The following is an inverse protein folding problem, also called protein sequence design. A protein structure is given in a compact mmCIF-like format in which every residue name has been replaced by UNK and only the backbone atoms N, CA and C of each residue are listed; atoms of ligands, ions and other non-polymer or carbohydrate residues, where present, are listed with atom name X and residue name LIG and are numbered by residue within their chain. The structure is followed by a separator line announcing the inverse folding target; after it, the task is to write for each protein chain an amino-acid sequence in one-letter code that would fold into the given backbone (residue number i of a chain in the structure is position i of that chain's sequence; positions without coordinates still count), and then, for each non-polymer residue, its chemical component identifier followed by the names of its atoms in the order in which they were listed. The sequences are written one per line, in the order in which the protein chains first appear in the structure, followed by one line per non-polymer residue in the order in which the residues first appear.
data_IF_340123429715
#
_entry.id   IF_340123429715
#
_cell.length_a   1.000
_cell.length_b   1.000
_cell.length_c   1.000
_cell.angle_alpha   90.00
_cell.angle_beta   90.00
_cell.angle_gamma   90.00
#
_symmetry.space_group_name_H-M   'P 1'
#
loop_
_entity.id
_entity.type
_entity.pdbx_description
1 polymer ?
#
# COMPACT_ATOMS: atom_id res chain seq x y z
N UNK A 1 53.18 -19.48 -77.06
CA UNK A 1 52.40 -18.73 -76.10
C UNK A 1 51.16 -19.46 -75.60
N UNK A 2 50.82 -21.18 -75.64
CA UNK A 2 49.60 -21.80 -74.74
C UNK A 2 50.53 -21.77 -73.46
N UNK A 3 51.57 -22.41 -72.86
CA UNK A 3 52.28 -22.63 -71.37
C UNK A 3 51.92 -21.62 -69.85
N UNK A 4 52.17 -20.54 -71.00
CA UNK A 4 52.02 -19.09 -70.17
C UNK A 4 50.63 -18.78 -69.57
N UNK A 5 49.99 -19.04 -70.58
CA UNK A 5 48.46 -18.33 -70.36
C UNK A 5 47.91 -19.81 -69.76
N UNK A 6 48.33 -20.95 -69.73
CA UNK A 6 47.82 -21.85 -68.77
C UNK A 6 48.13 -21.97 -67.01
N UNK A 7 49.70 -21.64 -66.72
CA UNK A 7 50.19 -21.12 -65.96
C UNK A 7 49.21 -19.94 -65.39
N UNK A 8 49.04 -18.60 -66.16
CA UNK A 8 48.09 -17.56 -65.29
C UNK A 8 46.67 -18.11 -65.19
N UNK A 9 46.22 -18.87 -65.72
CA UNK A 9 44.39 -19.48 -65.66
C UNK A 9 45.22 -20.61 -64.32
N UNK A 10 46.01 -21.18 -64.43
CA UNK A 10 46.07 -22.24 -62.68
C UNK A 10 46.17 -21.15 -61.79
N UNK A 11 47.23 -20.36 -61.51
CA UNK A 11 47.49 -19.25 -60.59
C UNK A 11 46.34 -18.58 -60.34
N UNK A 12 45.47 -18.20 -61.54
CA UNK A 12 44.31 -17.37 -61.28
C UNK A 12 43.51 -18.11 -60.32
N UNK A 13 43.02 -18.95 -60.75
CA UNK A 13 41.88 -20.19 -59.94
C UNK A 13 42.54 -20.64 -58.66
N UNK A 14 43.67 -21.07 -58.19
CA UNK A 14 44.03 -20.84 -56.93
C UNK A 14 44.36 -20.39 -56.49
N UNK A 15 44.21 -18.50 -56.37
CA UNK A 15 44.52 -17.36 -55.98
C UNK A 15 42.56 -17.41 -55.93
N UNK A 16 41.74 -17.86 -56.81
CA UNK A 16 40.17 -17.74 -56.27
C UNK A 16 39.61 -18.34 -55.68
N UNK A 17 40.00 -19.83 -54.88
CA UNK A 17 39.51 -20.88 -54.41
C UNK A 17 40.18 -20.50 -53.41
N UNK A 18 41.40 -19.91 -52.64
CA UNK A 18 41.64 -19.30 -51.48
C UNK A 18 41.37 -18.09 -50.84
N UNK A 19 40.81 -17.47 -51.95
CA UNK A 19 39.92 -16.37 -51.38
C UNK A 19 38.66 -16.48 -51.35
N UNK A 20 38.00 -17.82 -51.87
CA UNK A 20 36.87 -17.77 -51.94
C UNK A 20 36.23 -18.78 -50.29
N UNK A 21 37.69 -19.29 -50.13
CA UNK A 21 37.60 -20.41 -49.23
C UNK A 21 37.93 -19.61 -47.86
N UNK A 22 38.36 -18.45 -47.76
CA UNK A 22 39.17 -17.48 -46.46
C UNK A 22 37.60 -16.66 -45.89
N UNK A 23 36.61 -16.19 -47.53
CA UNK A 23 35.46 -15.49 -47.40
C UNK A 23 34.59 -15.90 -46.86
N UNK A 24 34.65 -17.84 -47.09
CA UNK A 24 33.32 -18.75 -46.34
C UNK A 24 33.76 -19.31 -44.97
N UNK A 25 35.13 -18.78 -44.92
CA UNK A 25 35.45 -19.16 -43.29
C UNK A 25 34.76 -18.04 -41.83
N UNK A 26 35.33 -16.70 -43.03
CA UNK A 26 34.76 -15.78 -42.12
C UNK A 26 33.32 -15.26 -42.37
N UNK A 27 32.44 -15.51 -43.24
CA UNK A 27 31.20 -15.80 -43.05
C UNK A 27 30.50 -16.68 -41.68
N UNK A 28 31.14 -17.86 -41.86
CA UNK A 28 30.83 -18.96 -40.65
C UNK A 28 31.10 -18.16 -39.55
N UNK A 29 32.52 -17.40 -39.21
CA UNK A 29 32.49 -17.36 -37.75
C UNK A 29 31.88 -15.55 -37.78
N UNK A 30 31.35 -15.08 -38.66
CA UNK A 30 30.68 -14.31 -38.08
C UNK A 30 29.15 -14.50 -37.29
N UNK A 31 28.79 -15.02 -38.60
CA UNK A 31 27.58 -16.23 -38.59
C UNK A 31 27.04 -16.68 -36.91
N UNK A 32 28.51 -17.72 -36.71
CA UNK A 32 28.34 -18.38 -35.08
C UNK A 32 28.56 -17.37 -34.05
N UNK A 33 29.24 -16.22 -34.30
CA UNK A 33 29.59 -15.08 -33.36
C UNK A 33 28.11 -14.78 -32.93
N UNK A 34 27.33 -14.20 -34.27
CA UNK A 34 25.94 -13.30 -34.00
C UNK A 34 24.96 -14.39 -33.33
N UNK A 35 25.26 -15.94 -33.76
CA UNK A 35 23.94 -17.28 -32.76
C UNK A 35 24.96 -16.94 -31.81
N UNK A 36 25.84 -16.76 -31.37
CA UNK A 36 26.45 -17.14 -29.65
C UNK A 36 25.77 -15.94 -28.87
N UNK A 37 25.77 -14.60 -29.57
CA UNK A 37 25.71 -13.43 -29.02
C UNK A 37 24.13 -13.23 -28.77
N UNK A 38 23.39 -14.26 -29.63
CA UNK A 38 22.09 -14.17 -29.52
C UNK A 38 21.72 -14.97 -28.71
N UNK A 39 22.00 -16.04 -28.88
CA UNK A 39 22.14 -17.09 -27.23
C UNK A 39 22.21 -16.45 -25.93
N UNK A 40 23.10 -16.00 -25.74
CA UNK A 40 23.70 -15.46 -24.45
C UNK A 40 22.72 -13.87 -24.00
N UNK A 41 22.03 -13.06 -25.03
CA UNK A 41 21.09 -12.73 -24.75
C UNK A 41 19.90 -13.35 -24.34
N UNK A 42 19.60 -13.83 -24.63
CA UNK A 42 18.21 -14.71 -25.05
C UNK A 42 18.25 -15.85 -23.69
N UNK A 43 18.83 -16.48 -23.30
CA UNK A 43 19.69 -16.89 -21.86
C UNK A 43 19.16 -16.07 -21.16
N UNK A 44 20.64 -14.83 -20.89
CA UNK A 44 20.38 -13.79 -20.16
C UNK A 44 18.75 -13.32 -19.29
N UNK A 45 18.05 -12.90 -20.61
CA UNK A 45 16.79 -12.49 -20.21
C UNK A 45 15.60 -13.21 -19.64
N UNK A 46 15.47 -14.97 -19.95
CA UNK A 46 15.37 -15.76 -19.99
C UNK A 46 15.38 -16.24 -18.36
N UNK A 47 16.61 -16.01 -17.80
CA UNK A 47 16.61 -15.92 -16.26
C UNK A 47 16.38 -14.90 -15.34
N UNK A 48 16.60 -13.67 -16.15
CA UNK A 48 16.12 -12.84 -15.63
C UNK A 48 14.69 -12.70 -15.55
N UNK A 49 13.88 -12.62 -16.17
CA UNK A 49 12.51 -12.88 -16.10
C UNK A 49 11.98 -13.85 -15.75
N UNK A 50 12.40 -15.28 -15.32
CA UNK A 50 11.96 -16.02 -14.38
C UNK A 50 12.67 -14.97 -13.01
N UNK A 51 13.27 -14.56 -12.80
CA UNK A 51 13.79 -14.18 -10.97
C UNK A 51 13.09 -13.49 -11.08
N UNK A 52 12.15 -12.44 -12.15
CA UNK A 52 11.68 -11.62 -11.44
C UNK A 52 10.12 -11.51 -11.24
N UNK A 53 9.82 -12.62 -12.46
CA UNK A 53 8.70 -13.40 -11.74
C UNK A 53 8.35 -14.14 -10.39
N UNK A 54 9.73 -15.32 -9.72
CA UNK A 54 9.89 -15.95 -8.70
C UNK A 54 9.64 -14.76 -7.13
N UNK A 55 10.35 -13.71 -7.44
CA UNK A 55 10.30 -12.33 -6.88
C UNK A 55 8.07 -11.79 -6.73
N UNK A 56 7.46 -11.71 -7.90
CA UNK A 56 6.46 -11.56 -7.57
C UNK A 56 5.76 -13.00 -6.80
N UNK A 57 6.03 -13.65 -7.08
CA UNK A 57 5.07 -15.40 -6.61
C UNK A 57 5.68 -15.37 -5.45
N UNK A 58 6.83 -14.78 -4.62
CA UNK A 58 7.37 -14.78 -3.40
C UNK A 58 6.88 -13.62 -2.59
N UNK A 59 6.38 -12.71 -3.46
CA UNK A 59 5.74 -11.20 -2.35
C UNK A 59 4.32 -11.60 -2.34
N UNK A 60 3.05 -12.88 -2.94
CA UNK A 60 2.30 -13.10 -3.26
C UNK A 60 1.87 -14.47 -1.77
N UNK A 61 3.17 -15.09 -1.95
CA UNK A 61 3.08 -16.07 -1.37
C UNK A 61 4.96 -16.43 -0.60
N UNK A 62 5.07 -15.81 0.45
CA UNK A 62 6.16 -15.62 1.59
C UNK A 62 6.85 -17.21 2.00
N UNK A 63 5.56 -18.24 2.09
CA UNK A 63 6.30 -19.48 2.51
C UNK A 63 6.45 -20.43 1.14
N UNK A 64 6.32 -20.11 -0.29
CA UNK A 64 6.71 -20.53 -1.25
C UNK A 64 8.50 -20.84 -0.96
N UNK A 65 8.41 -22.43 -1.20
CA UNK A 65 9.79 -22.70 -1.49
C UNK A 65 10.16 -23.78 -2.44
N UNK A 66 10.91 -23.89 -3.26
CA UNK A 66 11.18 -25.18 -3.84
C UNK A 66 12.94 -25.46 -3.94
N UNK A 67 13.07 -26.17 -3.24
CA UNK A 67 14.38 -27.42 -2.44
C UNK A 67 14.99 -28.02 -3.81
N UNK A 68 14.32 -28.27 -4.23
CA UNK A 68 14.95 -28.73 -5.75
C UNK A 68 14.97 -28.12 -6.98
N UNK A 69 15.62 -28.40 -8.00
CA UNK A 69 15.56 -27.61 -8.99
C UNK A 69 14.31 -28.10 -9.87
N UNK A 70 13.59 -26.91 -10.10
CA UNK A 70 12.61 -26.99 -10.84
C UNK A 70 12.36 -26.56 -12.34
N UNK A 71 12.00 -27.30 -13.59
CA UNK A 71 11.56 -27.01 -14.91
C UNK A 71 10.47 -26.07 -15.09
N UNK A 72 10.97 -25.25 -16.39
CA UNK A 72 9.26 -24.11 -16.78
C UNK A 72 10.15 -23.94 -17.76
N UNK A 73 9.46 -23.90 -19.26
CA UNK A 73 9.81 -23.17 -20.09
C UNK A 73 9.21 -22.08 -20.22
N UNK A 74 10.31 -21.00 -21.00
CA UNK A 74 9.96 -19.63 -21.29
C UNK A 74 10.61 -19.21 -22.60
N UNK A 75 9.93 -17.90 -23.42
CA UNK A 75 10.87 -18.20 -24.41
C UNK A 75 11.54 -18.74 -25.29
N UNK A 76 10.80 -19.95 -25.80
CA UNK A 76 11.54 -20.81 -26.44
C UNK A 76 12.82 -21.31 -25.72
N UNK A 77 12.99 -21.58 -24.68
CA UNK A 77 14.06 -21.78 -23.82
C UNK A 77 13.74 -22.91 -22.78
N UNK A 78 14.59 -23.40 -22.05
CA UNK A 78 14.39 -24.19 -20.36
C UNK A 78 15.43 -23.37 -19.69
N UNK A 79 14.20 -22.97 -18.74
CA UNK A 79 14.57 -22.68 -17.12
C UNK A 79 14.48 -23.34 -16.54
N UNK A 80 15.13 -23.05 -14.98
CA UNK A 80 15.57 -24.40 -13.86
C UNK A 80 15.72 -23.00 -12.72
N UNK A 81 14.41 -23.45 -11.42
CA UNK A 81 14.90 -22.76 -10.37
C UNK A 81 14.60 -23.22 -8.94
N UNK A 82 15.53 -22.92 -8.21
CA UNK A 82 15.09 -23.30 -6.65
C UNK A 82 15.37 -22.04 -6.04
N UNK A 83 14.47 -22.01 -4.54
CA UNK A 83 14.04 -21.25 -3.74
C UNK A 83 14.25 -21.74 -2.30
N UNK A 84 15.63 -21.51 -1.74
CA UNK A 84 15.54 -22.11 -0.05
C UNK A 84 15.81 -20.44 0.87
N UNK A 85 15.44 -21.07 2.04
CA UNK A 85 16.29 -20.43 3.04
C UNK A 85 17.67 -20.05 3.11
N UNK A 86 18.50 -19.27 3.29
CA UNK A 86 19.49 -18.96 4.05
C UNK A 86 19.94 -17.89 5.14
N UNK A 87 20.82 -18.33 5.46
CA UNK A 87 21.68 -16.93 6.89
C UNK A 87 22.36 -16.49 5.96
N UNK A 88 22.61 -14.95 6.05
CA UNK A 88 23.80 -14.11 5.99
C UNK A 88 24.16 -13.24 6.89
N UNK A 89 24.96 -13.78 7.89
CA UNK A 89 25.12 -12.95 9.27
C UNK A 89 23.81 -13.49 10.22
N UNK A 90 23.40 -12.53 10.99
CA UNK A 90 21.99 -12.61 11.73
C UNK A 90 20.73 -12.57 10.63
N UNK A 91 20.68 -12.15 9.86
CA UNK A 91 19.57 -12.24 8.66
C UNK A 91 19.20 -13.63 8.12
N UNK A 92 17.96 -13.50 8.34
CA UNK A 92 17.57 -14.63 7.54
C UNK A 92 16.98 -14.37 6.03
N UNK A 93 17.40 -14.83 5.17
CA UNK A 93 16.84 -14.22 3.95
C UNK A 93 16.42 -15.54 2.93
N UNK A 94 15.63 -15.48 2.06
CA UNK A 94 15.55 -16.54 1.16
C UNK A 94 16.42 -15.73 -0.39
N UNK A 95 17.06 -17.46 -0.65
CA UNK A 95 17.52 -17.38 -1.75
C UNK A 95 17.13 -17.78 -3.55
N UNK A 96 17.16 -16.93 -4.29
CA UNK A 96 16.68 -17.92 -5.34
C UNK A 96 17.33 -17.95 -6.38
N UNK A 97 17.96 -19.04 -7.08
CA UNK A 97 18.60 -19.17 -7.91
C UNK A 97 17.75 -19.74 -9.42
N UNK A 98 18.58 -19.07 -10.32
CA UNK A 98 17.68 -19.27 -11.72
C UNK A 98 18.96 -19.87 -12.65
N UNK A 99 18.63 -20.77 -13.91
CA UNK A 99 19.30 -20.63 -14.50
C UNK A 99 17.94 -21.05 -16.18
N UNK A 100 18.56 -19.32 -16.73
CA UNK A 100 17.77 -19.86 -18.10
C UNK A 100 19.25 -20.10 -19.24
N UNK A 101 17.94 -21.04 -20.00
CA UNK A 101 19.37 -21.84 -21.43
C UNK A 101 18.28 -21.45 -22.26
N UNK A 102 18.88 -21.03 -23.52
CA UNK A 102 18.64 -21.30 -24.89
C UNK A 102 19.66 -21.69 -25.71
N UNK A 103 19.50 -22.90 -26.57
CA UNK A 103 20.07 -23.08 -27.56
C UNK A 103 21.16 -24.25 -26.19
N UNK A 104 22.45 -23.77 -26.73
CA UNK A 104 23.32 -24.19 -26.13
C UNK A 104 23.96 -23.48 -24.66
N UNK A 105 23.79 -22.14 -24.50
CA UNK A 105 23.78 -21.08 -23.81
C UNK A 105 23.03 -21.34 -22.43
N UNK A 106 23.94 -21.04 -20.85
CA UNK A 106 22.80 -21.17 -19.82
C UNK A 106 23.52 -19.86 -19.03
N UNK A 107 23.00 -19.05 -18.36
CA UNK A 107 23.21 -17.86 -18.00
C UNK A 107 22.41 -18.43 -16.67
N UNK A 108 23.12 -17.94 -15.58
CA UNK A 108 22.54 -18.02 -13.87
C UNK A 108 22.46 -16.84 -13.58
N UNK A 109 21.21 -16.77 -12.65
CA UNK A 109 20.95 -15.26 -11.87
C UNK A 109 20.58 -15.72 -10.31
N UNK A 110 21.60 -15.16 -9.58
CA UNK A 110 21.32 -15.10 -7.99
C UNK A 110 20.57 -14.12 -7.36
N UNK A 111 19.74 -14.24 -6.56
CA UNK A 111 19.29 -13.24 -6.08
C UNK A 111 18.72 -13.40 -4.49
N UNK A 112 19.04 -12.65 -3.75
CA UNK A 112 18.87 -12.42 -2.05
C UNK A 112 17.69 -11.90 -1.53
N UNK A 113 16.52 -12.07 -1.25
CA UNK A 113 15.40 -11.22 -0.59
C UNK A 113 15.27 -11.46 0.81
N UNK A 114 15.01 -10.31 1.30
CA UNK A 114 14.75 -10.46 3.18
C UNK A 114 12.94 -10.34 2.60
N UNK A 115 12.30 -11.32 3.04
CA UNK A 115 10.91 -11.84 3.41
C UNK A 115 11.15 -10.39 4.51
N UNK A 116 9.90 -9.57 4.56
CA UNK A 116 9.12 -8.31 5.50
C UNK A 116 8.40 -9.65 6.12
N UNK A 117 9.18 -9.98 7.70
CA UNK A 117 7.78 -10.75 8.56
C UNK A 117 6.78 -9.67 9.55
N UNK A 118 7.27 -9.03 9.08
CA UNK A 118 6.10 -7.58 9.67
C UNK A 118 5.31 -7.83 8.57
N UNK A 119 4.07 -8.18 8.57
CA UNK A 119 3.19 -7.88 7.56
C UNK A 119 3.33 -6.55 6.78
N UNK A 120 3.10 -6.08 5.83
CA UNK A 120 3.71 -5.05 5.44
C UNK A 120 2.67 -3.94 6.29
N UNK A 121 4.04 -2.97 7.29
CA UNK A 121 3.28 -1.92 7.75
C UNK A 121 2.26 -1.37 6.77
N UNK A 122 1.16 -0.95 6.82
CA UNK A 122 0.22 -0.23 6.38
C UNK A 122 1.06 1.00 6.51
N UNK A 123 0.47 1.69 5.39
CA UNK A 123 1.04 2.84 5.27
C UNK A 123 0.29 4.19 6.51
N UNK A 124 1.00 5.10 6.81
CA UNK A 124 0.19 5.94 7.87
C UNK A 124 0.05 7.45 7.12
N UNK A 125 -1.24 7.51 6.95
CA UNK A 125 -1.26 9.14 5.84
C UNK A 125 -1.30 10.35 6.65
N UNK A 126 0.02 10.22 6.84
CA UNK A 126 0.52 11.85 7.92
C UNK A 126 0.39 13.42 7.25
N UNK A 127 -0.02 13.24 5.68
CA UNK A 127 -0.52 14.45 5.21
C UNK A 127 -1.93 14.47 5.69
N UNK A 128 -2.81 13.88 6.00
CA UNK A 128 -4.39 13.80 5.82
C UNK A 128 -4.83 13.66 7.71
N UNK A 129 -3.54 12.70 7.95
CA UNK A 129 -4.34 12.43 9.53
C UNK A 129 -3.48 13.50 10.27
N UNK A 130 -3.91 13.84 10.82
CA UNK A 130 -3.08 15.35 11.61
C UNK A 130 -3.05 15.32 13.21
N UNK A 131 -4.52 14.55 13.57
CA UNK A 131 -5.13 14.58 14.67
C UNK A 131 -5.35 13.22 15.19
N UNK A 132 -6.13 12.95 16.30
CA UNK A 132 -7.28 11.76 16.37
C UNK A 132 -8.48 12.22 16.24
N UNK A 133 -8.68 13.51 15.85
CA UNK A 133 -10.10 13.77 14.84
C UNK A 133 -9.23 15.32 14.16
N UNK A 134 -9.46 14.94 13.35
CA UNK A 134 -9.32 15.83 11.76
C UNK A 134 -10.67 16.30 10.94
N UNK A 135 -10.57 18.06 11.13
CA UNK A 135 -12.23 18.10 10.71
C UNK A 135 -12.36 19.15 9.67
N UNK A 136 -12.60 19.43 8.58
CA UNK A 136 -12.97 20.62 8.09
C UNK A 136 -14.17 21.64 8.52
N UNK A 137 -14.04 21.52 9.52
CA UNK A 137 -15.34 22.51 10.27
C UNK A 137 -15.01 22.63 11.63
N UNK A 138 -15.69 23.30 13.10
CA UNK A 138 -15.79 23.37 13.88
C UNK A 138 -16.17 22.01 14.61
N UNK A 139 -15.26 21.88 15.59
CA UNK A 139 -15.30 20.98 16.28
C UNK A 139 -16.05 21.39 17.98
N UNK A 140 -17.24 20.78 18.19
CA UNK A 140 -17.74 20.44 19.58
C UNK A 140 -17.64 19.61 20.38
N UNK A 141 -16.92 19.51 21.76
CA UNK A 141 -17.50 18.16 22.52
C UNK A 141 -18.18 18.36 23.82
N UNK A 142 -18.91 17.68 23.99
CA UNK A 142 -20.04 17.47 25.14
C UNK A 142 -20.39 16.37 25.40
N UNK A 143 -21.04 16.50 27.12
CA UNK A 143 -20.90 14.99 27.49
C UNK A 143 -19.60 14.32 28.10
N UNK A 144 -19.30 13.44 27.88
CA UNK A 144 -18.09 12.70 28.79
C UNK A 144 -16.96 12.08 27.85
N UNK A 145 -17.26 12.71 26.68
CA UNK A 145 -16.34 12.32 25.44
C UNK A 145 -14.81 12.46 25.66
N UNK A 146 -13.96 11.57 25.36
CA UNK A 146 -12.87 11.87 25.87
C UNK A 146 -12.00 11.72 24.13
N UNK A 147 -11.55 12.58 23.87
CA UNK A 147 -10.38 12.71 22.53
C UNK A 147 -8.70 12.71 23.10
N UNK A 148 -8.00 11.93 22.97
CA UNK A 148 -6.73 11.61 23.50
C UNK A 148 -5.83 11.29 21.97
N UNK A 149 -5.24 12.36 21.86
CA UNK A 149 -4.06 12.43 20.66
C UNK A 149 -2.96 11.45 21.34
N UNK A 150 -2.73 10.85 22.04
CA UNK A 150 -1.63 10.17 22.62
C UNK A 150 -1.49 8.88 21.76
N UNK A 151 -0.65 8.41 20.98
CA UNK A 151 -0.42 6.82 20.50
C UNK A 151 -0.59 5.71 21.66
N UNK A 152 -1.50 4.92 20.97
CA UNK A 152 -2.40 3.84 21.70
C UNK A 152 -1.91 2.92 20.53
N UNK A 153 -1.88 1.46 21.19
CA UNK A 153 -1.75 0.07 20.72
C UNK A 153 -2.83 -0.54 20.12
N UNK A 154 -3.50 -1.36 19.54
CA UNK A 154 -4.68 -1.62 19.00
C UNK A 154 -5.43 -2.37 20.03
N UNK A 155 -5.45 -2.36 21.18
CA UNK A 155 -6.32 -2.98 22.56
C UNK A 155 -6.79 -1.28 22.96
N UNK A 156 -6.34 -0.37 22.91
CA UNK A 156 -6.55 0.94 23.74
C UNK A 156 -5.22 1.42 24.77
N UNK A 157 -4.25 0.13 24.49
CA UNK A 157 -3.15 0.83 25.72
C UNK A 157 -2.37 1.79 25.46
N UNK A 158 -2.11 2.53 26.52
CA UNK A 158 -1.41 4.00 25.93
C UNK A 158 0.23 3.12 25.54
N UNK A 159 0.76 3.56 24.50
CA UNK A 159 2.52 2.92 24.52
C UNK A 159 3.25 4.60 24.50
N UNK A 160 2.77 5.95 24.21
CA UNK A 160 3.84 7.12 24.63
C UNK A 160 4.32 7.42 23.49
N UNK A 161 4.66 8.77 23.74
CA UNK A 161 5.74 9.65 22.70
C UNK A 161 5.71 9.37 21.22
N UNK A 162 4.70 8.91 20.68
CA UNK A 162 4.17 8.79 19.32
C UNK A 162 3.19 9.11 18.74
N UNK A 163 2.86 10.60 19.61
CA UNK A 163 0.65 10.74 19.63
C UNK A 163 0.93 11.73 18.39
N UNK A 164 0.07 12.55 18.74
CA UNK A 164 -0.52 13.90 17.79
C UNK A 164 -1.52 14.21 18.46
N UNK A 165 -1.99 15.37 17.86
CA UNK A 165 -2.71 16.53 18.53
C UNK A 165 -4.46 15.78 19.09
N UNK A 166 -4.99 16.14 19.78
CA UNK A 166 -6.43 15.62 19.56
C UNK A 166 -7.46 15.83 18.99
N UNK A 167 -7.28 16.97 18.57
CA UNK A 167 -7.89 17.75 17.38
C UNK A 167 -7.18 18.96 16.56
N UNK A 168 -7.35 18.68 15.19
CA UNK A 168 -7.05 19.40 14.17
C UNK A 168 -8.14 19.85 13.77
N UNK A 169 -8.25 21.46 13.23
CA UNK A 169 -9.65 21.64 12.77
C UNK A 169 -9.42 22.90 12.15
N UNK A 170 -9.95 23.25 10.89
CA UNK A 170 -10.18 24.45 9.86
C UNK A 170 -11.04 25.37 10.56
N UNK A 171 -12.10 24.95 11.41
CA UNK A 171 -12.89 26.02 12.01
C UNK A 171 -12.53 26.16 13.57
N UNK A 172 -13.17 26.48 14.93
CA UNK A 172 -12.69 26.62 16.20
C UNK A 172 -13.36 24.85 16.79
N UNK A 173 -12.46 25.55 18.17
CA UNK A 173 -13.04 24.09 19.30
C UNK A 173 -13.68 23.90 20.02
N UNK A 174 -14.67 24.13 20.45
CA UNK A 174 -15.53 24.45 21.69
C UNK A 174 -16.16 23.30 22.37
N UNK A 175 -15.55 23.42 23.94
CA UNK A 175 -15.89 22.19 24.82
C UNK A 175 -16.74 22.74 25.99
N UNK A 176 -17.70 21.41 26.24
CA UNK A 176 -18.58 21.49 27.11
C UNK A 176 -19.32 20.58 27.45
N UNK A 177 -19.41 20.77 28.94
CA UNK A 177 -19.89 19.22 29.80
C UNK A 177 -18.52 18.70 30.98
N UNK A 178 -18.31 17.54 30.71
CA UNK A 178 -17.22 16.70 30.93
C UNK A 178 -15.95 16.26 29.79
N UNK A 179 -16.40 16.55 29.02
CA UNK A 179 -15.39 15.87 27.98
C UNK A 179 -13.89 16.60 28.00
N UNK A 180 -12.71 15.54 27.79
CA UNK A 180 -11.84 15.82 27.90
C UNK A 180 -10.68 15.53 26.56
N UNK A 181 -9.61 16.56 26.62
CA UNK A 181 -8.60 16.25 25.90
C UNK A 181 -7.57 15.93 26.12
N UNK A 182 -6.81 15.40 25.04
CA UNK A 182 -5.00 14.86 25.56
C UNK A 182 -4.60 15.18 24.10
N UNK A 183 -3.05 14.83 24.05
CA UNK A 183 -2.03 14.68 23.20
C UNK A 183 -1.02 14.37 23.34
N UNK A 184 0.02 14.06 22.00
CA UNK A 184 1.08 14.13 22.34
C UNK A 184 1.91 15.26 21.55
N UNK A 185 2.51 16.60 21.76
CA UNK A 185 3.42 17.63 21.22
C UNK A 185 4.85 17.61 21.70
N UNK A 186 5.27 17.71 20.66
CA UNK A 186 7.24 17.70 20.62
C UNK A 186 7.35 16.69 21.81
N UNK A 187 7.05 15.56 21.49
CA UNK A 187 7.24 14.21 22.06
C UNK A 187 6.55 14.15 24.09
N UNK A 188 5.91 14.98 23.97
CA UNK A 188 5.63 15.18 25.69
C UNK A 188 3.97 14.88 25.51
N UNK A 189 4.04 14.05 26.49
CA UNK A 189 2.75 13.66 26.98
C UNK A 189 1.86 14.16 27.61
N UNK A 190 0.66 14.71 27.15
CA UNK A 190 -0.42 15.53 27.93
C UNK A 190 -1.47 14.31 28.27
N UNK A 191 -2.10 14.09 29.11
CA UNK A 191 -3.10 13.37 29.49
C UNK A 191 -4.89 13.85 29.74
N UNK A 192 -5.50 13.26 29.16
CA UNK A 192 -7.13 14.02 28.47
C UNK A 192 -7.44 14.67 29.59
N UNK A 193 -7.42 15.73 29.77
CA UNK A 193 -8.47 16.64 30.95
C UNK A 193 -9.49 17.58 30.63
N UNK A 194 -9.90 18.21 31.63
CA UNK A 194 -10.96 19.08 31.45
C UNK A 194 -10.65 20.59 31.25
N UNK A 195 -9.47 20.87 32.40
CA UNK A 195 -8.60 22.16 31.83
C UNK A 195 -7.59 21.74 30.88
N UNK A 196 -7.74 21.54 29.73
CA UNK A 196 -6.01 20.95 28.51
C UNK A 196 -5.44 22.42 28.54
N UNK A 197 -4.30 22.06 27.97
CA UNK A 197 -3.01 22.93 27.58
C UNK A 197 -3.96 23.03 26.08
N UNK A 198 -3.50 24.27 26.03
CA UNK A 198 -3.58 24.79 24.42
C UNK A 198 -3.37 24.20 23.37
N UNK A 199 -1.57 23.51 23.82
CA UNK A 199 -1.10 23.34 22.59
C UNK A 199 -1.51 21.46 22.22
N UNK A 200 -2.69 21.04 22.95
CA UNK A 200 -3.17 19.70 22.56
C UNK A 200 -4.32 19.71 21.51
N UNK A 201 -4.18 20.84 21.23
CA UNK A 201 -5.53 21.09 19.80
C UNK A 201 -4.53 22.22 18.96
N UNK A 202 -5.13 21.91 17.36
CA UNK A 202 -5.04 23.10 16.53
C UNK A 202 -6.36 23.58 15.79
N UNK A 203 -6.63 24.90 15.74
CA UNK A 203 -7.94 25.76 15.30
C UNK A 203 -7.32 25.96 14.36
N UNK A 204 -8.30 26.99 13.91
CA UNK A 204 -8.24 27.43 12.35
C UNK A 204 -6.90 26.94 11.81
N UNK A 205 -6.64 25.69 11.30
CA UNK A 205 -5.73 25.72 10.47
C UNK A 205 -5.93 25.58 8.87
N UNK A 206 -5.07 26.05 8.00
CA UNK A 206 -5.33 26.15 6.64
C UNK A 206 -4.96 24.31 5.96
N UNK A 207 -5.74 23.79 5.59
CA UNK A 207 -5.21 22.86 4.85
C UNK A 207 -4.73 22.43 3.58
N UNK A 208 -2.99 22.51 3.14
CA UNK A 208 -2.62 23.27 2.14
C UNK A 208 -3.42 22.39 0.56
N UNK A 209 -3.22 23.20 -0.71
CA UNK A 209 -4.42 22.40 -1.68
C UNK A 209 -5.73 22.81 -1.52
N UNK A 210 -6.09 22.79 -0.27
CA UNK A 210 -7.74 22.89 0.04
C UNK A 210 -8.11 21.37 0.96
N UNK A 211 -8.59 21.36 1.79
CA UNK A 211 -9.22 20.57 2.42
C UNK A 211 -10.23 19.14 1.69
N UNK A 212 -9.59 17.83 2.09
CA UNK A 212 -9.85 16.78 1.30
C UNK A 212 -12.11 16.65 1.58
N UNK A 213 -11.89 16.52 0.36
CA UNK A 213 -13.90 16.38 -0.12
C UNK A 213 -14.21 15.03 -0.36
N UNK A 214 -13.14 13.92 -0.67
CA UNK A 214 -13.63 12.54 -1.19
C UNK A 214 -12.37 11.78 -0.20
N UNK A 215 -12.93 10.60 0.20
CA UNK A 215 -12.32 9.66 0.91
C UNK A 215 -10.95 8.90 0.45
N UNK A 216 -11.05 8.97 -0.74
CA UNK A 216 -9.80 8.75 -0.76
C UNK A 216 -8.45 10.05 -1.26
N UNK A 217 -8.74 11.24 -1.15
CA UNK A 217 -7.84 12.35 -0.98
C UNK A 217 -6.99 11.50 0.62
N UNK A 218 -8.11 11.48 1.55
CA UNK A 218 -7.36 11.18 2.79
C UNK A 218 -6.12 10.41 2.86
N UNK A 219 -6.36 9.16 1.77
CA UNK A 219 -5.21 8.07 1.41
C UNK A 219 -4.33 8.93 0.90
N UNK A 220 -4.33 10.12 0.25
CA UNK A 220 -3.16 10.66 -0.46
C UNK A 220 -3.71 11.14 -1.74
N UNK A 221 -4.67 10.47 -2.67
CA UNK A 221 -5.13 10.64 -3.74
C UNK A 221 -4.48 10.29 -4.76
N UNK A 222 -4.62 10.22 -5.91
CA UNK A 222 -4.02 10.29 -7.36
C UNK A 222 -2.45 9.75 -7.06
N UNK A 223 -1.70 10.90 -6.56
CA UNK A 223 -0.29 10.99 -6.34
C UNK A 223 -0.15 9.43 -5.29
N UNK A 224 -0.24 9.19 -4.50
CA UNK A 224 -0.52 8.00 -3.78
C UNK A 224 -0.75 6.79 -3.91
N UNK A 225 -1.33 6.76 -5.25
CA UNK A 225 -2.46 5.55 -5.81
C UNK A 225 -3.94 4.92 -5.59
N UNK A 226 -4.34 6.29 -5.34
CA UNK A 226 -5.83 6.75 -5.08
C UNK A 226 -6.44 7.44 -5.52
N UNK A 227 -6.52 7.46 -6.77
CA UNK A 227 -7.37 8.41 -7.74
C UNK A 227 -8.93 7.93 -7.26
N UNK A 228 -9.79 9.12 -7.24
CA UNK A 228 -10.80 9.30 -6.73
C UNK A 228 -12.32 7.93 -7.02
N UNK A 229 -12.96 7.28 -6.51
CA UNK A 229 -13.38 6.09 -6.45
C UNK A 229 -12.45 4.40 -6.21
N UNK A 230 -11.59 4.40 -5.55
CA UNK A 230 -10.54 3.51 -5.37
C UNK A 230 -11.11 2.92 -4.35
N UNK A 231 -11.41 3.82 -3.16
CA UNK A 231 -11.93 3.16 -2.01
C UNK A 231 -13.19 2.29 -2.34
N UNK A 232 -13.95 3.25 -3.09
CA UNK A 232 -15.92 2.46 -3.33
C UNK A 232 -15.33 1.28 -4.20
N UNK A 233 -14.40 1.01 -4.69
CA UNK A 233 -14.24 -0.15 -5.87
C UNK A 233 -13.31 -0.97 -4.83
N UNK A 234 -12.74 -0.65 -3.95
CA UNK A 234 -12.22 -1.77 -3.48
C UNK A 234 -13.37 -1.89 -1.97
N UNK A 235 -14.39 -1.79 -1.79
CA UNK A 235 -14.97 -1.98 -0.66
C UNK A 235 -16.03 -3.08 -1.98
N UNK A 236 -16.76 -2.46 -2.92
CA UNK A 236 -17.44 -3.16 -4.10
C UNK A 236 -16.64 -4.66 -4.22
N UNK A 237 -15.62 -5.03 -4.14
CA UNK A 237 -14.77 -6.46 -4.66
C UNK A 237 -14.68 -6.94 -3.78
N UNK A 238 -14.85 -6.86 -2.46
CA UNK A 238 -15.45 -7.63 -0.76
C UNK A 238 -13.95 -8.37 -0.51
N UNK A 239 -12.87 -7.90 -0.89
CA UNK A 239 -11.86 -7.98 -0.72
C UNK A 239 -11.24 -7.62 0.94
N UNK A 240 -10.39 -9.13 1.50
CA UNK A 240 -10.17 -8.59 2.73
C UNK A 240 -11.35 -8.44 3.62
N UNK A 241 -12.53 -8.58 3.96
CA UNK A 241 -13.95 -8.91 4.78
C UNK A 241 -14.36 -7.31 3.97
N UNK A 242 -14.07 -6.81 3.14
CA UNK A 242 -14.92 -5.41 2.27
C UNK A 242 -16.26 -5.40 1.97
N UNK A 243 -16.87 -4.40 2.77
CA UNK A 243 -17.98 -4.96 1.68
C UNK A 243 -18.92 -2.84 1.62
N UNK A 244 -19.46 -2.91 0.49
CA UNK A 244 -20.28 -1.66 -0.51
C UNK A 244 -21.46 -1.77 0.44
N UNK A 245 -22.67 -0.91 0.56
CA UNK A 245 -23.88 -0.60 0.89
C UNK A 245 -24.37 0.87 0.69
N UNK A 246 -25.54 0.99 0.16
CA UNK A 246 -26.25 1.82 -0.12
C UNK A 246 -27.60 2.02 1.66
N UNK A 247 -27.62 0.44 2.03
CA UNK A 247 -28.45 0.89 2.85
C UNK A 247 -27.22 0.14 3.75
N UNK A 248 -27.65 0.58 5.12
CA UNK A 248 -26.56 0.48 6.04
C UNK A 248 -27.17 -1.05 6.69
N UNK A 249 -28.17 -1.01 7.09
CA UNK A 249 -29.31 -2.70 7.21
C UNK A 249 -28.63 -3.84 6.86
N UNK A 250 -27.90 -3.72 5.56
CA UNK A 250 -27.37 -4.78 4.63
C UNK A 250 -25.62 -5.04 5.45
N UNK A 251 -25.14 -4.14 5.98
CA UNK A 251 -23.66 -4.44 6.81
C UNK A 251 -23.68 -5.95 7.62
N UNK A 252 -22.65 -6.49 7.39
CA UNK A 252 -21.98 -7.59 8.16
C UNK A 252 -21.20 -7.47 8.80
N UNK A 253 -21.24 -7.54 10.41
CA UNK A 253 -20.37 -7.66 11.46
C UNK A 253 -19.43 -8.50 11.78
N UNK A 254 -18.37 -8.77 12.20
CA UNK A 254 -17.79 -7.37 12.78
C UNK A 254 -16.92 -6.57 11.33
N UNK A 255 -16.86 -5.49 11.35
CA UNK A 255 -16.35 -4.41 10.09
C UNK A 255 -14.86 -5.47 9.97
N UNK A 256 -14.63 -5.02 8.60
CA UNK A 256 -13.08 -5.21 8.14
C UNK A 256 -12.90 -5.07 6.83
N UNK A 257 -11.65 -4.53 6.68
CA UNK A 257 -11.67 -4.43 5.39
C UNK A 257 -11.38 -2.76 4.99
N UNK A 258 -12.48 -2.49 3.89
CA UNK A 258 -12.54 -1.43 3.88
C UNK A 258 -14.49 -1.10 3.61
N UNK A 259 -15.27 -1.03 4.68
CA UNK A 259 -16.57 -0.60 4.69
C UNK A 259 -16.98 0.87 4.40
N UNK A 260 -17.71 0.40 3.07
CA UNK A 260 -18.30 2.24 2.44
C UNK A 260 -20.07 2.18 2.38
N UNK A 261 -19.95 2.73 3.16
CA UNK A 261 -21.63 3.35 3.22
C UNK A 261 -21.88 4.47 2.47
N UNK A 262 -22.43 4.11 1.39
CA UNK A 262 -22.90 5.64 0.53
C UNK A 262 -24.21 5.91 0.44
N UNK A 263 -24.55 6.87 1.45
CA UNK A 263 -25.71 6.94 1.84
C UNK A 263 -26.62 8.44 0.79
N UNK A 264 -27.84 8.32 0.43
CA UNK A 264 -28.28 9.21 -0.17
C UNK A 264 -28.46 10.69 0.11
N UNK A 265 -28.32 11.62 -0.37
CA UNK A 265 -28.66 12.90 0.33
C UNK A 265 -28.56 13.32 1.55
N UNK A 266 -28.23 13.93 2.28
CA UNK A 266 -28.99 14.22 3.33
C UNK A 266 -29.33 13.14 4.30
N UNK A 267 -29.81 12.01 3.79
CA UNK A 267 -29.43 10.93 5.02
C UNK A 267 -28.37 10.76 6.04
N UNK A 268 -29.36 10.16 7.01
CA UNK A 268 -28.85 9.63 8.37
C UNK A 268 -28.88 8.51 8.94
N UNK A 269 -27.46 7.48 9.32
CA UNK A 269 -27.17 6.70 9.85
C UNK A 269 -27.24 6.88 11.49
N UNK A 270 -27.36 5.97 11.75
CA UNK A 270 -28.11 5.59 13.62
C UNK A 270 -27.55 4.07 13.44
N UNK A 271 -26.29 3.56 13.79
CA UNK A 271 -25.86 2.57 14.17
C UNK A 271 -26.05 2.20 15.45
N UNK A 272 -26.32 0.99 16.17
CA UNK A 272 -26.66 1.16 17.25
C UNK A 272 -25.64 0.14 17.56
N UNK A 273 -24.52 -0.45 17.42
CA UNK A 273 -23.14 -1.00 17.89
C UNK A 273 -22.06 -1.27 16.21
N UNK A 274 -21.25 -0.63 16.24
CA UNK A 274 -20.36 -0.55 15.47
C UNK A 274 -18.91 -1.34 16.10
N UNK A 275 -18.92 -2.71 15.33
CA UNK A 275 -17.19 -3.37 15.90
C UNK A 275 -16.83 -3.78 14.20
N UNK A 276 -15.06 -3.44 14.88
CA UNK A 276 -14.47 -3.93 13.51
C UNK A 276 -13.05 -3.27 13.46
N UNK A 277 -12.56 -3.58 12.57
CA UNK A 277 -11.76 -3.25 11.55
C UNK A 277 -11.22 -2.28 10.74
N UNK A 278 -10.63 -2.20 10.20
CA UNK A 278 -10.32 -1.28 8.75
C UNK A 278 -10.72 -0.08 8.57
N UNK A 279 -11.31 0.69 7.51
CA UNK A 279 -11.55 1.71 7.03
C UNK A 279 -13.06 1.88 7.18
N UNK A 280 -13.80 2.82 7.64
CA UNK A 280 -15.13 2.82 7.87
C UNK A 280 -15.33 4.28 6.95
N UNK A 281 -16.31 4.29 5.34
CA UNK A 281 -16.60 5.52 5.01
C UNK A 281 -18.03 5.35 5.32
N UNK A 282 -18.15 6.81 5.25
CA UNK A 282 -19.87 7.21 4.97
C UNK A 282 -19.62 8.44 4.84
N UNK A 283 -20.37 8.48 3.17
CA UNK A 283 -19.98 9.31 2.35
C UNK A 283 -20.55 9.54 1.47
N UNK A 284 -20.79 10.65 0.76
CA UNK A 284 -22.29 10.87 -0.32
C UNK A 284 -21.35 11.87 -1.43
N UNK A 285 -21.66 12.13 -2.81
CA UNK A 285 -21.33 13.03 -3.16
C UNK A 285 -21.46 14.58 -3.20
N UNK A 286 -22.32 14.89 -2.07
CA UNK A 286 -22.67 15.98 -1.69
C UNK A 286 -22.32 16.35 -0.67
N UNK A 287 -21.35 15.60 -0.05
CA UNK A 287 -20.46 15.91 1.67
C UNK A 287 -21.56 16.13 2.97
N UNK A 288 -22.53 14.85 2.48
CA UNK A 288 -23.52 15.16 3.63
C UNK A 288 -23.91 13.98 4.68
N UNK A 289 -23.53 12.99 4.34
CA UNK A 289 -24.02 11.99 4.77
C UNK A 289 -23.74 12.06 6.29
N UNK A 290 -24.70 11.66 7.45
CA UNK A 290 -24.49 11.94 8.61
C UNK A 290 -24.09 10.97 9.42
N UNK A 291 -23.39 10.33 10.16
CA UNK A 291 -23.43 9.22 11.33
C UNK A 291 -24.14 10.53 12.50
N UNK A 292 -25.39 10.26 12.97
CA UNK A 292 -26.29 10.90 13.95
C UNK A 292 -25.73 10.07 15.58
N UNK A 293 -25.82 8.86 15.83
CA UNK A 293 -25.18 8.47 17.02
C UNK A 293 -24.50 7.05 16.58
N UNK A 294 -23.28 6.88 17.36
CA UNK A 294 -22.52 5.88 17.38
C UNK A 294 -22.53 5.58 18.62
N UNK A 295 -23.57 4.38 19.07
CA UNK A 295 -24.05 4.01 20.11
C UNK A 295 -23.40 3.45 21.01
N UNK A 296 -22.58 1.85 20.67
CA UNK A 296 -22.11 1.40 21.27
C UNK A 296 -20.89 0.44 20.62
N UNK A 297 -19.97 -0.27 20.88
CA UNK A 297 -19.03 -1.06 20.45
C UNK A 297 -17.27 -0.01 20.64
N UNK A 298 -16.51 -1.04 19.61
CA UNK A 298 -15.23 -0.32 19.23
C UNK A 298 -14.86 -0.73 18.01
N UNK A 299 -14.42 0.41 17.30
CA UNK A 299 -13.80 0.16 16.05
C UNK A 299 -12.40 0.62 15.76
N UNK A 300 -11.44 -0.40 15.08
CA UNK A 300 -9.97 -0.10 15.11
C UNK A 300 -9.27 0.50 13.50
N UNK A 301 -9.15 1.25 13.64
CA UNK A 301 -8.51 2.12 12.22
C UNK A 301 -8.80 3.20 11.98
N UNK A 302 -9.31 3.57 10.49
CA UNK A 302 -9.28 5.21 10.15
C UNK A 302 -11.39 4.80 10.26
N UNK A 303 -12.10 5.88 11.11
CA UNK A 303 -13.22 6.44 10.11
C UNK A 303 -13.35 7.64 9.52
N UNK A 304 -13.63 7.84 8.25
CA UNK A 304 -13.85 8.75 7.21
C UNK A 304 -15.52 9.12 7.09
N UNK A 305 -16.28 10.42 7.51
CA UNK A 305 -17.49 10.40 7.57
C UNK A 305 -17.58 11.90 6.71
N UNK A 306 -18.81 12.60 6.29
CA UNK A 306 -19.12 13.69 5.98
C UNK A 306 -19.00 14.67 7.41
N UNK A 307 -20.32 13.87 8.23
CA UNK A 307 -20.68 14.47 9.39
C UNK A 307 -21.05 13.25 10.47
N UNK A 308 -20.23 13.71 11.75
CA UNK A 308 -20.27 13.26 12.96
C UNK A 308 -21.04 13.54 14.17
N UNK A 309 -22.00 13.06 14.69
CA UNK A 309 -22.88 14.51 15.85
C UNK A 309 -22.59 13.50 17.01
N UNK A 310 -22.85 12.61 17.31
CA UNK A 310 -22.56 11.58 18.69
C UNK A 310 -21.72 10.65 18.48
N UNK A 311 -20.49 10.39 19.76
CA UNK A 311 -19.56 9.39 19.44
C UNK A 311 -20.37 8.76 21.19
N UNK A 312 -20.74 7.47 21.08
CA UNK A 312 -20.59 6.91 21.94
C UNK A 312 -20.12 5.54 22.62
N UNK A 313 -19.58 5.07 21.32
CA UNK A 313 -18.12 4.06 21.05
C UNK A 313 -16.82 4.58 21.22
N UNK A 314 -16.44 3.11 21.05
CA UNK A 314 -14.71 3.58 21.18
C UNK A 314 -13.88 3.34 20.36
N UNK A 315 -13.47 4.39 19.55
CA UNK A 315 -12.66 4.19 18.01
C UNK A 315 -11.09 4.63 18.71
N UNK A 316 -10.08 3.25 18.53
CA UNK A 316 -9.04 2.72 18.84
C UNK A 316 -8.25 3.28 16.77
N UNK A 317 -7.93 5.26 16.71
CA UNK A 317 -7.52 5.18 15.57
C UNK A 317 -7.41 6.47 15.15
N UNK A 318 -8.23 7.03 13.89
CA UNK A 318 -8.27 8.22 13.83
C UNK A 318 -9.88 8.48 12.93
N UNK A 319 -10.33 9.72 13.16
CA UNK A 319 -11.91 9.99 13.10
C UNK A 319 -11.50 11.52 11.68
N UNK A 320 -12.06 11.19 10.93
CA UNK A 320 -11.80 12.25 9.57
C UNK A 320 -13.25 12.84 9.34
N UNK A 321 -13.62 14.06 9.57
CA UNK A 321 -14.93 14.67 9.06
C UNK A 321 -14.71 15.49 7.48
N UNK A 322 -15.22 15.20 6.53
CA UNK A 322 -15.05 15.96 5.41
C UNK A 322 -15.99 17.14 5.44
N UNK A 323 -17.22 17.27 6.02
CA UNK A 323 -18.17 18.16 5.12
C UNK A 323 -17.54 19.43 5.87
N UNK A 324 -17.79 20.47 5.23
CA UNK A 324 -17.34 21.96 5.51
C UNK A 324 -18.68 22.86 6.19
N UNK A 325 -19.43 21.58 6.04
CA UNK A 325 -21.28 22.46 6.39
C UNK A 325 -21.97 21.01 7.26
N UNK A 326 -21.27 20.84 8.23
CA UNK A 326 -21.99 19.40 9.20
C UNK A 326 -23.38 20.21 9.31
N UNK A 327 -24.35 19.10 9.63
CA UNK A 327 -25.68 19.50 10.84
C UNK A 327 -25.99 20.39 11.49
N UNK A 328 -25.53 20.25 12.11
CA UNK A 328 -25.36 21.26 13.99
C UNK A 328 -24.33 22.01 13.92
N UNK A 329 -23.74 22.40 12.46
CA UNK A 329 -22.95 23.67 12.70
C UNK A 329 -21.72 23.46 13.07
N UNK A 330 -20.99 22.23 13.73
CA UNK A 330 -19.89 21.29 13.72
C UNK A 330 -20.23 20.01 14.02
N UNK A 331 -18.84 19.08 13.74
CA UNK A 331 -18.63 17.82 13.67
C UNK A 331 -18.28 17.47 15.20
N UNK A 332 -19.04 16.40 15.38
CA UNK A 332 -18.56 15.65 16.62
C UNK A 332 -19.12 16.54 17.70
N UNK A 333 -20.12 16.45 17.70
CA UNK A 333 -20.72 16.95 19.27
C UNK A 333 -20.78 16.48 20.82
N UNK A 334 -21.86 15.72 20.26
CA UNK A 334 -21.71 14.74 22.19
C UNK A 334 -21.34 13.57 21.56
N UNK A 335 -21.36 13.14 23.15
CA UNK A 335 -21.29 11.51 23.74
C UNK A 335 -20.38 11.26 24.64
N UNK A 336 -20.33 10.10 24.82
CA UNK A 336 -19.73 9.10 26.15
C UNK A 336 -18.60 7.81 25.97
N UNK A 337 -18.07 8.10 24.70
CA UNK A 337 -16.85 7.27 23.63
C UNK A 337 -15.94 8.11 23.80
N UNK A 338 -15.06 7.04 23.70
CA UNK A 338 -13.08 7.58 23.23
C UNK A 338 -13.02 7.65 21.99
N UNK A 339 -12.06 8.69 21.40
CA UNK A 339 -11.62 8.83 20.46
C UNK A 339 -9.87 8.65 20.79
N UNK A 340 -9.63 7.65 20.91
CA UNK A 340 -8.18 6.88 20.76
C UNK A 340 -6.89 7.18 19.92
N UNK A 341 -6.31 8.00 19.71
CA UNK A 341 -5.40 7.46 18.40
C UNK A 341 -4.86 6.41 18.35
N UNK A 342 -4.31 5.70 17.36
CA UNK A 342 -3.23 4.45 16.89
C UNK A 342 -2.93 4.55 16.09
N UNK A 343 -1.30 4.77 15.79
CA UNK A 343 -1.05 4.91 14.90
C UNK A 343 -0.42 3.09 14.29
N UNK A 344 -0.53 2.00 15.51
CA UNK A 344 -0.55 0.80 15.28
C UNK A 344 -2.17 0.12 14.76
N UNK A 345 -3.08 0.74 14.63
CA UNK A 345 -4.84 0.55 13.89
C UNK A 345 -4.94 1.19 13.18
N UNK A 346 -4.01 2.73 12.62
CA UNK A 346 -4.18 3.07 11.24
C UNK A 346 -3.56 2.68 10.26
N UNK A 347 -2.54 2.20 10.90
CA UNK A 347 -1.01 1.70 9.66
C UNK A 347 -1.74 -0.01 9.62
N UNK A 348 -2.23 -1.07 10.21
CA UNK A 348 -3.08 -2.11 10.13
C UNK A 348 -4.35 -2.13 9.09
N UNK A 349 -5.22 -0.98 9.43
CA UNK A 349 -6.12 -0.76 8.26
C UNK A 349 -6.02 -0.52 6.95
N UNK A 350 -4.67 -0.30 6.87
CA UNK A 350 -4.45 0.45 5.00
C UNK A 350 -3.17 -0.37 4.97
N UNK A 351 -2.86 -1.67 5.59
CA UNK A 351 -1.86 -2.94 5.15
C UNK A 351 -2.23 -3.60 3.79
N UNK A 352 -3.81 -3.48 3.45
CA UNK A 352 -4.08 -4.87 2.57
C UNK A 352 -4.64 -3.81 1.17
N UNK A 353 -4.78 -2.53 1.26
CA UNK A 353 -5.03 -1.54 0.41
C UNK A 353 -3.70 -1.36 -1.19
N UNK A 354 -2.84 -1.37 -0.92
CA UNK A 354 -2.06 -1.44 -1.94
C UNK A 354 -2.08 -2.89 -2.32
N UNK A 355 -2.54 -3.78 -2.35
CA UNK A 355 -2.45 -5.49 -3.21
C UNK A 355 -3.27 -5.43 -3.99
N UNK A 356 -4.63 -4.49 -4.63
CA UNK A 356 -5.01 -4.53 -5.42
C UNK A 356 -5.22 -3.51 -6.67
N UNK A 357 -4.25 -2.36 -6.59
CA UNK A 357 -3.66 -1.58 -8.04
C UNK A 357 -2.81 -2.48 -8.55
N UNK A 358 -3.46 -3.30 -9.46
CA UNK A 358 -3.21 -3.79 -10.60
C UNK A 358 -3.39 -3.49 -12.28
N UNK A 359 -2.47 -2.05 -12.01
CA UNK A 359 -3.02 -1.17 -13.75
C UNK A 359 -1.94 -0.19 -13.40
N UNK A 360 -0.71 -0.86 -14.37
CA UNK A 360 0.45 -0.02 -14.71
C UNK A 360 1.44 -0.19 -13.96
N UNK A 361 2.84 -0.65 -14.75
CA UNK A 361 3.88 -0.49 -14.69
C UNK A 361 4.20 0.57 -13.36
N UNK A 362 4.43 -0.13 -11.98
CA UNK A 362 5.33 -0.08 -10.99
C UNK A 362 5.03 -1.08 -9.24
N UNK A 363 5.97 -1.19 -9.11
CA UNK A 363 6.64 -1.49 -8.09
C UNK A 363 6.02 -1.74 -6.66
N UNK A 364 4.54 -2.50 -6.66
CA UNK A 364 4.02 -2.07 -5.69
C UNK A 364 3.87 -3.27 -4.81
N UNK A 365 4.56 -4.19 -4.13
CA UNK A 365 4.63 -4.71 -3.21
C UNK A 365 5.43 -5.32 -2.58
N UNK A 366 5.95 -3.81 -1.75
CA UNK A 366 6.90 -4.39 -0.64
C UNK A 366 7.19 -5.27 0.52
N UNK A 367 6.36 -6.54 0.06
CA UNK A 367 6.38 -7.41 0.59
C UNK A 367 8.10 -8.24 1.01
N UNK A 368 8.95 -8.09 0.13
CA UNK A 368 10.04 -8.48 -0.64
C UNK A 368 11.46 -7.25 -0.25
N UNK A 369 12.14 -7.25 -0.35
CA UNK A 369 13.35 -6.06 -0.13
C UNK A 369 14.16 -7.57 -1.03
N UNK A 370 14.36 -6.68 -2.30
CA UNK A 370 15.86 -7.24 -2.88
C UNK A 370 17.13 -7.19 -2.32
N UNK A 371 18.24 -7.64 -1.65
CA UNK A 371 19.15 -7.41 -0.56
C UNK A 371 19.99 -7.51 -1.95
N UNK A 372 20.42 -8.46 -2.46
CA UNK A 372 21.07 -8.67 -3.34
C UNK A 372 20.58 -9.15 -5.18
N UNK A 373 21.87 -8.92 -6.33
CA UNK A 373 21.22 -9.48 -7.37
C UNK A 373 22.76 -9.64 -7.97
N UNK A 374 22.68 -10.92 -8.44
CA UNK A 374 24.26 -11.48 -9.34
C UNK A 374 23.39 -12.02 -10.38
N UNK A 375 24.56 -11.52 -11.50
CA UNK A 375 24.55 -12.36 -12.86
C UNK A 375 25.40 -13.22 -13.10
#
# INVERSE_FOLDING_TARGET
MGKQLIIFVMGSLAVFIILSRNIAERNNNITTSAVNHYSEIMASNTANSLCEMLISKLGDTQSFRSSSWTNISMFDGVSQYRIIDTLVGSDSLIKIHVRGTYFNTTKKVETLVKANTAGSPGFFPTATVKAAITTNNSVRTLGNLIVDGRDHDINGNLVGANGTYAIWTTGTYNRSGNSRIGSTVSGTDYAPAKVENNDVRLESQVYGGGYPNNPDDILGGAANGFPGGTLKSFAQSGSGGSQYVTNPSDLTYPLSGVTYVELASGDVWNPSNINGTGILIVHNSAVNAQIKNLNSGTFKGIMIADDIVHIHTTIIGAVIALSPSPSDGNCIGNGSGDVLFSRAAINGSTANLKSTTTVGYGFGRKRLKVVSWYE
#
